data_IF_477547736096
#
_entry.id   IF_477547736096
#
_cell.length_a   1.000
_cell.length_b   1.000
_cell.length_c   1.000
_cell.angle_alpha   90.00
_cell.angle_beta   90.00
_cell.angle_gamma   90.00
#
_symmetry.space_group_name_H-M   'P 1'
#
loop_
_entity.id
_entity.type
_entity.pdbx_description
1 polymer ?
#
# COMPACT_ATOMS: atom_id res chain seq x y z
N UNK A 1 28.96 -18.45 37.64
CA UNK A 1 27.43 -18.52 37.88
C UNK A 1 26.72 -17.83 36.74
N UNK A 2 26.16 -18.52 36.04
CA UNK A 2 25.77 -18.50 34.69
C UNK A 2 24.15 -17.88 34.96
N UNK A 3 23.92 -16.90 34.93
CA UNK A 3 22.18 -16.19 35.06
C UNK A 3 21.68 -16.35 33.58
N UNK A 4 20.31 -16.94 33.28
CA UNK A 4 20.06 -16.99 32.34
C UNK A 4 19.51 -15.97 31.48
N UNK A 5 19.99 -16.03 30.37
CA UNK A 5 19.31 -15.17 29.07
C UNK A 5 17.81 -15.40 28.79
N UNK A 6 17.05 -14.33 28.59
CA UNK A 6 15.32 -14.02 27.76
C UNK A 6 15.23 -15.34 27.59
N UNK A 7 13.72 -15.91 28.73
CA UNK A 7 12.78 -17.21 28.16
C UNK A 7 11.83 -16.04 27.11
N UNK A 8 11.88 -16.27 25.84
CA UNK A 8 10.72 -15.58 24.92
C UNK A 8 9.42 -16.05 25.77
N UNK A 9 8.63 -15.17 25.47
CA UNK A 9 6.86 -15.14 26.16
C UNK A 9 6.80 -15.89 25.00
N UNK A 10 6.02 -17.07 25.17
CA UNK A 10 5.82 -18.07 24.24
C UNK A 10 4.31 -16.85 23.93
N UNK A 11 3.62 -17.17 22.62
CA UNK A 11 3.12 -16.49 21.69
C UNK A 11 1.58 -16.48 22.78
N UNK A 12 1.24 -15.70 23.21
CA UNK A 12 -0.19 -15.71 23.72
C UNK A 12 -1.57 -15.54 22.49
N UNK A 13 -2.25 -16.49 22.49
CA UNK A 13 -3.24 -16.83 21.25
C UNK A 13 -3.88 -15.27 21.71
N UNK A 14 -4.32 -13.94 20.98
CA UNK A 14 -5.24 -13.47 20.99
C UNK A 14 -6.77 -13.99 21.16
N UNK A 15 -6.72 -13.77 22.55
CA UNK A 15 -8.81 -13.94 22.68
C UNK A 15 -9.35 -12.75 22.43
N UNK A 16 -10.57 -13.34 21.93
CA UNK A 16 -11.11 -12.00 21.51
C UNK A 16 -11.56 -10.99 21.80
N UNK A 17 -10.85 -10.34 22.67
CA UNK A 17 -11.29 -9.32 24.12
C UNK A 17 -10.40 -8.65 23.52
N UNK A 18 -10.62 -7.19 22.77
CA UNK A 18 -10.02 -6.06 23.27
C UNK A 18 -8.27 -5.86 23.10
N UNK A 19 -7.46 -6.72 22.94
CA UNK A 19 -6.19 -6.58 23.16
C UNK A 19 -5.83 -6.02 21.80
N UNK A 20 -5.01 -5.02 21.63
CA UNK A 20 -4.39 -4.28 20.42
C UNK A 20 -2.88 -4.59 20.81
N UNK A 21 -2.92 -6.46 20.15
CA UNK A 21 -1.80 -7.06 19.87
C UNK A 21 -0.51 -6.53 19.23
N UNK A 22 0.40 -6.21 19.80
CA UNK A 22 1.64 -5.65 19.00
C UNK A 22 1.63 -3.59 19.39
N UNK A 23 0.64 -3.16 19.56
CA UNK A 23 0.43 -2.33 20.07
C UNK A 23 0.00 -1.44 21.37
N UNK A 24 0.43 -2.15 22.33
CA UNK A 24 0.22 -1.76 23.74
C UNK A 24 1.12 -0.43 24.19
N UNK A 25 1.83 0.36 23.00
CA UNK A 25 1.89 1.55 23.27
C UNK A 25 0.65 2.44 23.35
N UNK A 26 -0.07 2.30 22.22
CA UNK A 26 -1.05 3.50 22.37
C UNK A 26 -2.18 3.50 23.24
N UNK A 27 -1.99 4.38 23.74
CA UNK A 27 -2.84 4.63 24.78
C UNK A 27 -4.54 4.60 24.94
N UNK A 28 -4.78 4.37 25.74
CA UNK A 28 -6.21 3.63 26.17
C UNK A 28 -7.60 4.78 25.44
N UNK A 29 -7.43 5.89 25.69
CA UNK A 29 -7.85 7.10 25.59
C UNK A 29 -7.53 7.39 24.50
N UNK A 30 -7.27 6.74 23.40
CA UNK A 30 -7.15 7.21 21.72
C UNK A 30 -7.27 6.35 20.93
N UNK A 31 -8.23 6.80 20.01
CA UNK A 31 -8.26 5.88 19.24
C UNK A 31 -7.94 6.53 17.23
N UNK A 32 -7.16 5.71 17.10
CA UNK A 32 -6.46 5.71 15.52
C UNK A 32 -7.07 5.22 14.36
N UNK A 33 -7.78 5.82 13.43
CA UNK A 33 -8.15 5.85 12.13
C UNK A 33 -8.01 6.01 10.82
N UNK A 34 -6.82 6.32 11.04
CA UNK A 34 -5.77 6.80 9.38
C UNK A 34 -5.07 5.93 9.04
N UNK A 35 -5.17 4.74 8.95
CA UNK A 35 -4.43 3.17 8.61
C UNK A 35 -4.21 3.71 6.74
N UNK A 36 -5.59 3.59 6.51
CA UNK A 36 -5.28 4.17 5.14
C UNK A 36 -4.26 5.44 4.43
N UNK A 37 -3.61 5.86 5.81
CA UNK A 37 -2.38 7.26 5.37
C UNK A 37 -1.51 6.52 5.76
N UNK A 38 -1.40 5.99 6.95
CA UNK A 38 -0.28 5.35 7.53
C UNK A 38 -0.27 4.31 8.50
N UNK A 39 -0.04 3.03 8.52
CA UNK A 39 -0.60 2.14 9.82
C UNK A 39 0.43 2.36 10.60
N UNK A 40 -0.55 1.98 11.91
CA UNK A 40 0.87 2.12 13.16
C UNK A 40 1.55 0.88 12.97
N UNK A 41 3.16 0.94 13.44
CA UNK A 41 3.79 0.30 13.60
C UNK A 41 3.33 -0.76 15.12
N UNK A 42 3.43 -2.33 14.74
CA UNK A 42 3.54 -3.12 15.90
C UNK A 42 4.99 -3.16 16.62
N UNK A 43 4.88 -3.68 17.75
CA UNK A 43 6.38 -3.56 18.47
C UNK A 43 7.41 -4.59 17.68
N UNK A 44 6.93 -5.64 17.68
CA UNK A 44 8.01 -6.47 16.64
C UNK A 44 8.95 -5.53 15.44
N UNK A 45 7.83 -5.08 14.64
CA UNK A 45 8.81 -3.71 13.97
C UNK A 45 9.63 -3.18 13.74
N UNK A 46 9.46 -2.37 15.14
CA UNK A 46 10.29 -1.34 15.82
C UNK A 46 11.45 -1.74 16.59
N UNK A 47 10.87 -3.09 16.56
CA UNK A 47 12.33 -4.11 17.71
C UNK A 47 12.99 -4.35 16.87
N UNK A 48 12.68 -4.79 15.48
CA UNK A 48 13.37 -5.30 14.22
C UNK A 48 14.09 -4.51 13.58
N UNK A 49 13.54 -3.12 13.33
CA UNK A 49 14.62 -1.90 12.86
C UNK A 49 15.40 -1.20 13.90
N UNK A 50 14.83 -1.36 15.39
CA UNK A 50 16.56 -1.37 16.03
C UNK A 50 17.43 -2.25 16.80
N UNK A 51 17.06 -3.11 16.51
CA UNK A 51 18.36 -4.40 16.28
C UNK A 51 19.32 -3.95 15.51
N UNK A 52 18.85 -3.91 14.00
CA UNK A 52 19.31 -3.53 12.93
C UNK A 52 20.61 -1.99 13.81
N UNK A 53 19.46 -0.92 14.03
CA UNK A 53 20.40 0.31 14.22
C UNK A 53 21.94 -0.02 15.29
N UNK A 54 20.95 -0.90 16.34
CA UNK A 54 22.11 -0.76 17.87
C UNK A 54 22.46 -2.12 17.74
N UNK A 55 22.89 -3.12 17.22
CA UNK A 55 23.42 -4.53 17.02
C UNK A 55 24.46 -4.53 15.91
N UNK A 56 24.18 -4.47 14.37
CA UNK A 56 24.71 -4.77 13.35
C UNK A 56 24.30 -3.50 11.98
N UNK A 57 24.48 -2.41 12.45
CA UNK A 57 23.95 -1.40 11.67
C UNK A 57 25.02 -1.42 10.56
N UNK A 58 25.21 -1.81 9.80
CA UNK A 58 26.21 -2.23 8.43
C UNK A 58 25.46 -2.21 7.24
N UNK A 59 26.10 -1.78 6.33
CA UNK A 59 26.20 -1.52 4.91
C UNK A 59 25.88 -3.03 4.25
N UNK A 60 24.98 -3.22 3.63
CA UNK A 60 24.66 -4.32 2.80
C UNK A 60 25.38 -4.58 1.52
N UNK A 61 25.41 -5.41 0.84
CA UNK A 61 25.81 -5.77 -0.84
C UNK A 61 27.58 -5.62 -0.67
N UNK A 62 27.87 -6.96 -1.52
CA UNK A 62 29.37 -6.74 -1.36
C UNK A 62 30.38 -6.26 0.00
N UNK A 63 29.90 -6.31 1.07
CA UNK A 63 30.69 -6.52 2.11
C UNK A 63 31.05 -7.86 2.27
N UNK A 64 32.32 -8.24 3.07
CA UNK A 64 32.31 -9.62 3.48
C UNK A 64 32.47 -10.34 5.28
N UNK A 65 32.03 -8.88 6.00
CA UNK A 65 32.62 -8.81 7.16
C UNK A 65 30.62 -9.40 7.65
N UNK A 66 30.64 -10.20 8.90
CA UNK A 66 29.44 -11.01 9.45
C UNK A 66 28.40 -9.98 9.55
N UNK A 67 28.64 -8.56 9.89
CA UNK A 67 27.43 -7.68 10.08
C UNK A 67 26.74 -7.51 8.51
N UNK A 68 27.48 -7.16 7.55
CA UNK A 68 27.21 -6.68 6.40
C UNK A 68 26.43 -7.90 5.59
N UNK A 69 26.80 -9.29 5.61
CA UNK A 69 26.39 -10.79 5.58
C UNK A 69 24.78 -10.66 6.04
N UNK A 70 24.78 -10.68 7.38
CA UNK A 70 23.68 -10.40 8.53
C UNK A 70 22.42 -9.39 7.82
N UNK A 71 22.97 -8.35 7.45
CA UNK A 71 22.30 -7.76 6.50
C UNK A 71 21.58 -7.79 4.94
N UNK A 72 22.16 -8.54 3.99
CA UNK A 72 22.21 -9.50 3.04
C UNK A 72 20.85 -10.56 3.23
N UNK A 73 21.53 -11.48 3.94
CA UNK A 73 20.24 -12.09 4.45
C UNK A 73 18.75 -11.59 4.91
N UNK A 74 18.61 -10.47 5.79
CA UNK A 74 17.85 -9.94 5.79
C UNK A 74 16.73 -9.23 5.21
N UNK A 75 17.57 -8.84 4.06
CA UNK A 75 17.23 -8.01 3.20
C UNK A 75 16.32 -9.44 1.76
N UNK A 76 17.01 -10.23 1.95
CA UNK A 76 16.54 -11.21 0.87
C UNK A 76 15.51 -12.13 1.61
N UNK A 77 15.67 -12.22 2.98
CA UNK A 77 14.22 -12.42 3.63
C UNK A 77 13.17 -11.79 3.08
N UNK A 78 13.79 -10.27 3.28
CA UNK A 78 12.20 -9.39 3.06
C UNK A 78 12.22 -9.16 1.44
N UNK A 79 12.64 -9.61 0.40
CA UNK A 79 12.47 -9.95 -0.61
C UNK A 79 11.69 -11.02 -0.90
N UNK A 80 11.66 -12.09 -0.51
CA UNK A 80 11.04 -13.28 -0.32
C UNK A 80 9.59 -13.19 -0.19
N UNK A 81 9.44 -12.66 1.30
CA UNK A 81 8.67 -12.26 2.63
C UNK A 81 7.37 -11.24 1.09
N UNK A 82 7.74 -10.31 0.80
CA UNK A 82 6.86 -9.71 -0.78
C UNK A 82 6.31 -10.16 -1.37
N UNK A 83 7.46 -10.98 -2.29
CA UNK A 83 7.00 -11.84 -3.62
C UNK A 83 5.77 -13.39 -3.02
N UNK A 84 6.11 -13.63 -1.47
CA UNK A 84 5.55 -15.35 -1.17
C UNK A 84 4.31 -14.28 -0.33
N UNK A 85 4.04 -13.15 -0.46
CA UNK A 85 3.02 -12.83 0.40
C UNK A 85 2.01 -12.11 -1.14
N UNK A 86 2.37 -11.88 -1.89
CA UNK A 86 1.71 -11.34 -3.32
C UNK A 86 1.40 -12.65 -3.75
N UNK A 87 2.29 -13.78 -3.47
CA UNK A 87 1.77 -15.15 -4.13
C UNK A 87 2.73 -15.26 -5.47
N UNK A 88 3.66 -13.83 -6.05
CA UNK A 88 4.66 -14.30 -6.90
C UNK A 88 5.61 -15.12 -6.87
N UNK A 89 5.91 -15.98 -8.40
CA UNK A 89 6.74 -16.42 -8.41
C UNK A 89 8.19 -16.09 -8.09
N UNK A 90 9.26 -16.38 -7.56
CA UNK A 90 10.83 -15.62 -7.43
C UNK A 90 11.45 -15.93 -8.86
N UNK A 91 10.64 -16.86 -9.80
CA UNK A 91 11.79 -17.58 -10.76
C UNK A 91 11.27 -15.81 -12.18
N UNK A 92 10.00 -15.55 -11.74
CA UNK A 92 9.79 -14.51 -13.14
C UNK A 92 9.37 -13.17 -12.08
N UNK A 93 9.14 -12.76 -10.89
CA UNK A 93 9.45 -12.03 -10.46
C UNK A 93 10.54 -11.48 -9.41
N UNK A 94 10.89 -10.35 -9.82
CA UNK A 94 12.07 -9.12 -8.47
C UNK A 94 11.03 -8.54 -7.94
N UNK A 95 11.64 -8.42 -6.62
CA UNK A 95 11.05 -6.89 -5.91
C UNK A 95 11.91 -6.13 -5.73
N UNK A 96 11.95 -4.80 -5.90
CA UNK A 96 13.04 -3.44 -5.67
C UNK A 96 12.13 -2.65 -4.60
N UNK A 97 13.08 -1.85 -4.10
CA UNK A 97 13.14 -1.31 -3.21
C UNK A 97 12.71 0.36 -3.16
N UNK A 98 12.21 0.72 -3.39
CA UNK A 98 12.08 2.03 -3.99
C UNK A 98 11.55 3.85 -2.63
N UNK A 99 11.87 4.65 -2.59
CA UNK A 99 10.76 5.75 -1.30
C UNK A 99 9.41 5.10 -0.75
N UNK A 100 8.38 4.92 -2.07
CA UNK A 100 7.03 5.09 -1.65
C UNK A 100 6.51 4.60 -3.13
N UNK A 101 5.06 4.18 -3.26
CA UNK A 101 4.47 3.80 -4.74
C UNK A 101 4.59 4.90 -5.48
N UNK A 102 4.21 6.02 -4.70
CA UNK A 102 4.50 7.18 -5.82
C UNK A 102 5.66 7.53 -6.95
N UNK A 103 7.05 7.04 -6.03
CA UNK A 103 8.14 7.30 -6.61
C UNK A 103 8.07 6.10 -7.47
N UNK A 104 8.14 4.79 -6.62
CA UNK A 104 8.05 3.24 -7.85
C UNK A 104 7.19 4.04 -9.04
N UNK A 105 6.10 3.86 -9.38
CA UNK A 105 5.30 4.46 -10.43
C UNK A 105 6.17 5.27 -10.97
N UNK A 106 6.31 6.44 -10.81
CA UNK A 106 7.26 7.10 -11.49
C UNK A 106 8.39 7.05 -11.72
N UNK A 107 9.10 5.96 -11.28
CA UNK A 107 10.31 5.65 -11.87
C UNK A 107 10.26 4.66 -12.66
N UNK A 108 9.13 4.01 -12.62
CA UNK A 108 8.68 2.76 -13.64
C UNK A 108 8.53 3.69 -15.23
N UNK A 109 7.24 4.07 -14.97
CA UNK A 109 6.54 4.70 -16.03
C UNK A 109 8.03 5.68 -16.92
N UNK A 110 9.06 6.60 -16.30
CA UNK A 110 9.66 7.39 -16.89
C UNK A 110 10.96 6.45 -17.01
N UNK A 111 10.94 5.04 -17.28
CA UNK A 111 12.40 4.74 -18.06
C UNK A 111 11.12 3.49 -18.42
N UNK A 112 10.03 3.50 -18.92
CA UNK A 112 9.58 2.59 -19.67
C UNK A 112 10.00 3.04 -21.10
N UNK A 113 10.38 2.50 -22.53
CA UNK A 113 10.92 2.54 -23.56
C UNK A 113 9.89 3.71 -24.27
N UNK A 114 10.39 4.40 -24.78
CA UNK A 114 9.63 4.98 -26.28
C UNK A 114 9.21 4.61 -27.17
N UNK A 115 7.87 4.60 -27.24
CA UNK A 115 7.36 4.06 -28.58
C UNK A 115 6.97 2.90 -28.45
N UNK A 116 6.56 2.18 -27.22
CA UNK A 116 6.32 0.57 -26.97
C UNK A 116 4.83 0.41 -27.24
N UNK A 117 4.13 1.58 -26.86
CA UNK A 117 2.60 1.78 -26.59
C UNK A 117 2.09 2.45 -27.10
N UNK A 118 1.04 2.16 -27.80
CA UNK A 118 -0.32 3.32 -28.74
C UNK A 118 -0.62 4.04 -27.65
N UNK A 119 -1.35 3.67 -26.08
CA UNK A 119 -1.82 4.54 -25.40
C UNK A 119 -1.39 3.74 -23.47
N UNK A 120 -1.46 5.31 -22.66
CA UNK A 120 -1.93 4.96 -21.99
C UNK A 120 -3.25 4.98 -21.19
N UNK A 121 -3.46 3.51 -20.19
CA UNK A 121 -5.15 3.55 -19.50
C UNK A 121 -4.84 3.55 -18.25
N UNK A 122 -5.80 4.44 -17.47
CA UNK A 122 -6.48 4.65 -16.26
C UNK A 122 -7.71 4.73 -16.01
N UNK A 123 -8.19 5.33 -14.76
CA UNK A 123 -9.59 5.33 -14.10
C UNK A 123 -9.39 7.06 -14.46
N UNK A 124 -10.93 7.38 -13.79
CA UNK A 124 -11.41 8.54 -13.71
C UNK A 124 -10.98 8.77 -11.86
N UNK A 125 -10.95 7.67 -11.46
CA UNK A 125 -10.90 7.57 -9.72
C UNK A 125 -9.62 6.84 -8.87
N UNK A 126 -8.62 7.27 -9.24
CA UNK A 126 -7.39 6.99 -9.16
C UNK A 126 -6.92 7.98 -8.41
N UNK A 127 -5.98 7.46 -7.73
CA UNK A 127 -5.18 8.44 -6.54
C UNK A 127 -4.07 9.13 -7.15
N UNK A 128 -4.07 10.28 -7.00
CA UNK A 128 -2.96 11.12 -7.68
C UNK A 128 -1.54 10.42 -8.00
N UNK A 129 -1.07 9.31 -7.37
CA UNK A 129 0.05 8.71 -7.68
C UNK A 129 0.09 7.94 -9.26
N UNK A 130 -1.38 7.49 -9.32
CA UNK A 130 -1.48 7.11 -10.93
C UNK A 130 -1.98 7.58 -11.46
N UNK A 131 -2.73 9.12 -11.20
CA UNK A 131 -3.58 9.88 -12.41
C UNK A 131 -2.61 10.64 -12.99
N UNK A 132 -1.39 11.22 -11.89
CA UNK A 132 -0.38 12.32 -12.68
C UNK A 132 0.45 11.84 -13.15
N UNK A 133 1.32 9.92 -12.83
CA UNK A 133 2.22 9.85 -13.40
C UNK A 133 1.82 9.17 -14.74
N UNK A 134 0.66 8.57 -15.12
CA UNK A 134 -0.20 7.96 -16.35
C UNK A 134 -0.48 9.73 -17.32
N UNK A 135 -0.18 10.62 -16.63
CA UNK A 135 -1.05 11.99 -17.18
C UNK A 135 0.69 12.71 -17.56
N UNK A 136 2.17 12.69 -17.19
CA UNK A 136 3.32 13.05 -17.28
C UNK A 136 3.17 11.53 -18.41
N UNK A 137 3.22 10.71 -18.36
CA UNK A 137 4.06 9.68 -19.31
C UNK A 137 3.42 10.43 -20.73
N UNK A 138 1.79 10.27 -20.85
CA UNK A 138 1.04 10.87 -21.95
C UNK A 138 1.64 12.05 -22.49
N UNK A 139 1.99 12.73 -21.57
CA UNK A 139 2.64 14.32 -22.21
C UNK A 139 3.74 14.15 -22.44
N UNK A 140 4.59 13.42 -21.86
CA UNK A 140 6.29 12.93 -22.09
C UNK A 140 6.29 11.95 -23.62
N UNK A 141 5.23 11.04 -23.76
CA UNK A 141 5.27 10.33 -25.05
C UNK A 141 4.76 10.35 -26.28
N UNK A 142 3.91 11.73 -26.23
CA UNK A 142 2.85 11.46 -27.02
C UNK A 142 1.57 10.78 -27.71
N UNK A 143 1.94 9.78 -26.62
CA UNK A 143 0.29 8.52 -26.56
C UNK A 143 -0.50 9.01 -26.12
N UNK A 144 -1.74 8.30 -26.87
CA UNK A 144 -3.15 9.16 -26.16
C UNK A 144 -3.39 8.24 -24.86
N UNK A 145 -3.96 9.11 -23.80
CA UNK A 145 -4.62 8.62 -22.54
C UNK A 145 -5.74 8.46 -22.51
N UNK A 146 -6.52 7.16 -22.30
CA UNK A 146 -7.59 6.79 -21.82
C UNK A 146 -8.32 6.96 -20.79
N UNK A 147 -8.95 6.99 -20.29
CA UNK A 147 -9.58 7.62 -19.08
C UNK A 147 -11.28 6.35 -18.75
N UNK A 148 -10.75 5.33 -17.52
CA UNK A 148 -11.93 4.53 -18.15
C UNK A 148 -12.75 4.37 -16.95
N UNK A 149 -14.30 4.28 -17.00
CA UNK A 149 -15.56 4.83 -15.82
C UNK A 149 -15.35 3.31 -14.99
N UNK A 150 -15.84 3.70 -14.16
CA UNK A 150 -15.95 2.47 -12.97
C UNK A 150 -17.55 2.43 -12.88
N UNK A 151 -17.52 1.05 -12.81
CA UNK A 151 -19.26 0.75 -12.76
C UNK A 151 -19.68 1.02 -10.95
N UNK A 152 -20.87 0.72 -10.32
CA UNK A 152 -21.54 0.96 -9.25
C UNK A 152 -21.22 -0.38 -8.47
N UNK A 153 -20.47 -1.40 -9.22
CA UNK A 153 -20.22 -2.54 -8.64
C UNK A 153 -18.88 -2.19 -8.61
N UNK A 154 -17.77 -1.03 -8.77
CA UNK A 154 -16.07 -0.90 -9.04
C UNK A 154 -15.71 -1.76 -10.44
N UNK A 155 -16.34 -2.95 -11.16
CA UNK A 155 -15.89 -2.78 -12.41
C UNK A 155 -15.45 -1.94 -13.19
N UNK A 156 -14.65 -2.03 -14.18
CA UNK A 156 -14.00 -0.97 -15.34
C UNK A 156 -14.68 -1.54 -15.90
N UNK A 157 -15.31 0.00 -17.42
CA UNK A 157 -15.89 -0.33 -18.54
C UNK A 157 -14.62 0.28 -19.68
N UNK A 158 -14.59 -1.07 -20.12
CA UNK A 158 -13.40 -0.99 -21.19
C UNK A 158 -13.54 -1.89 -22.44
N UNK A 159 -13.24 -1.67 -23.63
CA UNK A 159 -13.69 -2.08 -24.75
C UNK A 159 -11.97 -2.91 -25.22
N UNK A 160 -12.06 -3.70 -26.33
CA UNK A 160 -10.85 -4.62 -26.33
C UNK A 160 -9.78 -4.03 -27.08
N UNK A 161 -10.14 -2.58 -28.11
CA UNK A 161 -9.21 -2.00 -28.69
C UNK A 161 -8.74 -0.69 -27.18
N UNK A 162 -9.10 -0.45 -26.30
CA UNK A 162 -8.62 0.03 -25.46
C UNK A 162 -7.30 -0.71 -24.75
N UNK A 163 -7.30 -1.96 -24.90
CA UNK A 163 -6.23 -2.99 -24.00
C UNK A 163 -5.17 -2.96 -24.59
N UNK A 164 -5.18 -2.67 -26.34
CA UNK A 164 -4.03 -3.51 -27.09
C UNK A 164 -2.96 -2.33 -27.61
N UNK A 165 -1.75 -2.80 -27.32
CA UNK A 165 -0.45 -2.32 -27.22
C UNK A 165 -0.79 -1.34 -26.00
N UNK A 166 -1.40 -1.24 -25.21
CA UNK A 166 -1.55 -0.35 -23.98
C UNK A 166 -0.82 -0.37 -22.99
N UNK A 167 -0.27 0.69 -22.14
CA UNK A 167 -0.24 0.83 -20.90
C UNK A 167 -1.48 0.88 -19.91
N UNK A 168 -1.39 -0.34 -19.01
CA UNK A 168 -3.01 0.29 -18.37
C UNK A 168 -2.17 -0.14 -16.90
N UNK A 169 -2.49 1.26 -16.37
CA UNK A 169 -1.92 1.32 -14.71
C UNK A 169 -2.98 1.75 -13.57
N UNK A 170 -3.38 0.84 -13.15
CA UNK A 170 -4.75 1.12 -12.05
C UNK A 170 -4.20 0.89 -11.06
N UNK A 171 -5.37 0.98 -9.91
CA UNK A 171 -5.56 0.72 -8.60
C UNK A 171 -6.16 -0.36 -8.26
N UNK A 172 -5.40 -1.46 -7.98
CA UNK A 172 -6.34 -2.70 -7.33
C UNK A 172 -7.47 -2.72 -6.24
N UNK A 173 -7.73 -1.00 -5.21
CA UNK A 173 -8.52 -0.79 -4.72
C UNK A 173 -8.41 0.40 -4.49
N UNK A 174 -9.32 1.24 -4.29
CA UNK A 174 -9.65 2.72 -4.58
C UNK A 174 -9.46 2.92 -2.71
N UNK A 175 -8.76 4.21 -3.15
CA UNK A 175 -8.52 5.07 -1.63
C UNK A 175 -9.18 5.63 -1.00
N UNK A 176 -10.31 5.86 -1.43
CA UNK A 176 -11.56 6.70 -0.81
C UNK A 176 -12.61 5.66 -0.15
N UNK A 177 -13.37 5.06 -0.68
CA UNK A 177 -13.81 4.16 -0.46
C UNK A 177 -13.88 2.85 -0.40
N UNK A 178 -12.85 2.34 -0.45
CA UNK A 178 -12.21 1.14 -0.21
C UNK A 178 -12.96 0.15 -1.21
N UNK A 179 -13.39 0.46 -2.35
CA UNK A 179 -14.22 -0.24 -3.16
C UNK A 179 -12.53 -1.14 -3.95
N UNK A 180 -12.77 -2.66 -3.83
CA UNK A 180 -11.70 -3.28 -4.78
C UNK A 180 -12.32 -3.18 -5.82
N UNK A 181 -11.40 -3.80 -7.42
CA UNK A 181 -11.53 -3.18 -8.87
C UNK A 181 -11.59 -4.66 -8.96
N UNK A 182 -13.13 -5.32 -9.04
CA UNK A 182 -12.81 -6.64 -9.63
C UNK A 182 -12.89 -6.82 -11.25
N UNK A 183 -12.75 -7.75 -11.86
CA UNK A 183 -12.34 -8.53 -13.31
C UNK A 183 -10.62 -8.11 -13.37
N UNK A 184 -9.70 -8.02 -12.17
CA UNK A 184 -8.35 -7.62 -12.58
C UNK A 184 -7.75 -8.79 -13.14
N UNK A 185 -7.97 -9.94 -13.04
CA UNK A 185 -7.33 -10.86 -13.74
C UNK A 185 -7.39 -11.45 -15.15
N UNK A 186 -8.91 -10.60 -15.64
CA UNK A 186 -9.10 -10.78 -17.32
C UNK A 186 -8.74 -9.49 -17.45
N UNK A 187 -8.50 -8.42 -16.86
CA UNK A 187 -7.96 -7.22 -17.40
C UNK A 187 -6.67 -7.55 -17.73
N UNK A 188 -6.06 -8.23 -17.05
CA UNK A 188 -4.31 -8.20 -16.79
C UNK A 188 -4.08 -9.21 -17.73
N UNK A 189 -4.61 -10.33 -18.63
CA UNK A 189 -4.70 -11.34 -19.29
C UNK A 189 -5.15 -10.86 -20.88
N UNK A 190 -6.12 -10.09 -20.59
CA UNK A 190 -6.85 -9.60 -22.16
C UNK A 190 -5.67 -8.49 -22.59
N UNK A 191 -4.98 -7.34 -21.55
CA UNK A 191 -3.86 -6.61 -21.77
C UNK A 191 -2.38 -7.22 -22.53
N UNK A 192 -2.10 -7.85 -21.80
CA UNK A 192 -1.03 -9.03 -21.97
C UNK A 192 -0.83 -9.53 -23.52
N UNK A 193 -2.33 -10.21 -23.60
CA UNK A 193 -2.49 -11.47 -24.77
C UNK A 193 -2.93 -10.15 -25.94
N UNK A 194 -2.65 -9.00 -25.88
CA UNK A 194 -2.95 -7.74 -26.91
C UNK A 194 -1.22 -6.91 -26.84
N UNK A 195 -0.20 -7.43 -26.53
CA UNK A 195 1.06 -7.06 -26.54
C UNK A 195 1.26 -5.84 -25.71
N UNK A 196 -0.13 -5.52 -24.62
CA UNK A 196 -0.22 -4.56 -23.80
C UNK A 196 0.70 -4.98 -22.10
N UNK A 197 1.58 -4.10 -21.51
CA UNK A 197 1.53 -3.73 -20.27
C UNK A 197 0.38 -3.64 -18.87
N UNK A 198 0.62 -4.12 -17.95
CA UNK A 198 -0.04 -3.61 -16.67
C UNK A 198 0.38 -3.59 -15.75
N UNK A 199 0.55 -2.27 -14.87
CA UNK A 199 1.20 -2.21 -13.63
C UNK A 199 0.00 -1.89 -12.59
N UNK A 200 -0.19 -2.48 -11.57
CA UNK A 200 -1.25 -1.62 -10.33
C UNK A 200 -1.00 -1.69 -9.30
N UNK A 201 -1.42 -0.39 -9.20
CA UNK A 201 -1.15 0.56 -7.41
C UNK A 201 -1.93 -0.55 -6.21
N UNK A 202 -1.13 -1.46 -5.95
CA UNK A 202 -1.81 -1.98 -4.59
C UNK A 202 -1.31 -1.23 -3.22
N UNK A 203 -1.27 0.19 -3.14
CA UNK A 203 -1.08 0.76 -1.91
C UNK A 203 -2.08 0.20 -0.86
N UNK A 204 -3.38 0.53 -1.06
CA UNK A 204 -4.35 0.04 -0.23
C UNK A 204 -5.09 -1.34 -0.32
N UNK A 205 -4.47 -2.09 -1.10
CA UNK A 205 -4.94 -3.39 -1.38
C UNK A 205 -3.96 -4.41 -0.88
N UNK A 206 -2.50 -3.94 -0.59
CA UNK A 206 -1.74 -4.60 0.44
C UNK A 206 -2.33 -4.78 2.15
N UNK A 207 -2.57 -4.23 2.30
CA UNK A 207 -3.41 -3.82 3.55
C UNK A 207 -4.76 -4.26 3.44
N UNK A 208 -5.97 -4.03 3.34
CA UNK A 208 -7.24 -4.18 3.14
C UNK A 208 -7.53 -5.53 1.85
N UNK A 209 -6.96 -5.84 1.01
CA UNK A 209 -7.38 -6.52 0.53
C UNK A 209 -6.51 -7.91 -0.69
N UNK A 210 -5.60 -8.40 0.23
CA UNK A 210 -4.38 -9.26 0.42
C UNK A 210 -5.03 -10.05 -0.85
N UNK A 211 -6.03 -11.03 -0.27
CA UNK A 211 -6.48 -12.24 -0.92
C UNK A 211 -7.01 -11.54 -2.50
N UNK A 212 -7.37 -10.53 -2.92
CA UNK A 212 -7.50 -10.14 -4.20
C UNK A 212 -6.42 -9.89 -5.16
N UNK A 213 -5.22 -9.44 -4.57
CA UNK A 213 -4.46 -9.65 -5.17
C UNK A 213 -3.18 -10.87 -5.55
N UNK A 214 -3.55 -12.05 -4.65
CA UNK A 214 -3.00 -13.14 -4.86
C UNK A 214 -3.89 -13.82 -6.18
N UNK A 215 -2.75 -14.26 -6.93
CA UNK A 215 -3.11 -15.62 -8.11
C UNK A 215 -2.75 -14.40 -9.33
N UNK A 216 -3.38 -12.99 -8.72
CA UNK A 216 -2.44 -12.47 -10.38
C UNK A 216 -1.04 -11.92 -10.87
N UNK A 217 -1.18 -11.83 -12.11
CA UNK A 217 0.04 -11.83 -12.63
C UNK A 217 0.46 -10.59 -13.52
N UNK A 218 0.03 -9.72 -13.40
CA UNK A 218 0.58 -8.21 -13.87
C UNK A 218 2.22 -8.53 -14.10
N UNK A 219 2.23 -7.18 -14.93
CA UNK A 219 3.75 -7.10 -15.09
C UNK A 219 4.35 -5.96 -13.92
N UNK A 220 3.68 -5.39 -13.05
CA UNK A 220 3.89 -4.73 -11.94
C UNK A 220 2.90 -4.67 -10.89
N UNK A 221 3.48 -4.58 -10.03
CA UNK A 221 3.08 -4.24 -8.24
C UNK A 221 3.42 -3.41 -7.40
N UNK A 222 2.83 -2.50 -7.52
CA UNK A 222 3.59 -0.89 -6.36
C UNK A 222 2.24 -1.18 -5.59
N UNK A 223 3.47 -0.83 -4.09
CA UNK A 223 2.78 -0.74 -2.99
C UNK A 223 3.86 0.34 -1.82
N UNK A 224 3.19 0.46 -0.81
CA UNK A 224 4.36 1.32 0.09
C UNK A 224 4.18 0.73 1.69
N UNK A 225 4.95 0.30 2.04
CA UNK A 225 5.52 -0.73 3.37
C UNK A 225 4.64 0.15 4.27
N UNK A 226 4.57 1.25 4.77
CA UNK A 226 3.90 2.13 5.45
C UNK A 226 2.54 2.41 5.77
N UNK A 227 2.13 1.74 4.69
CA UNK A 227 0.72 1.16 4.80
C UNK A 227 0.32 -0.21 5.26
N UNK A 228 1.04 -1.24 5.34
CA UNK A 228 0.59 -2.33 5.46
C UNK A 228 1.93 -3.34 6.99
N UNK A 229 1.95 -1.75 7.79
CA UNK A 229 2.63 -2.11 9.35
C UNK A 229 4.36 -1.90 9.29
N UNK A 230 4.45 -1.80 8.00
CA UNK A 230 6.15 -1.69 7.59
C UNK A 230 6.51 0.03 8.17
N UNK A 231 7.69 0.25 7.52
CA UNK A 231 8.20 1.40 7.68
C UNK A 231 7.96 2.00 6.42
N UNK A 232 8.36 3.84 6.23
CA UNK A 232 8.09 4.42 4.92
C UNK A 232 9.25 4.03 3.81
N UNK A 233 9.38 3.33 3.42
CA UNK A 233 9.44 2.20 2.05
C UNK A 233 8.36 1.99 1.12
N UNK A 234 8.82 1.93 -0.36
CA UNK A 234 8.24 1.80 -1.29
C UNK A 234 8.95 0.17 -1.73
N UNK A 235 7.94 -0.82 -2.72
CA UNK A 235 7.92 -1.92 -3.09
C UNK A 235 7.15 -1.87 -4.65
N UNK A 236 8.23 -2.45 -5.48
CA UNK A 236 7.97 -2.53 -7.01
C UNK A 236 8.20 -4.01 -7.19
N UNK A 237 7.62 -4.67 -6.88
CA UNK A 237 7.82 -6.47 -7.65
C UNK A 237 6.92 -6.33 -9.18
N UNK A 238 7.98 -6.63 -9.97
CA UNK A 238 7.62 -6.65 -11.04
C UNK A 238 8.31 -7.65 -11.75
N UNK A 239 7.69 -8.48 -12.81
CA UNK A 239 8.63 -9.38 -14.00
C UNK A 239 9.88 -8.90 -14.31
N UNK A 240 10.69 -10.10 -14.36
CA UNK A 240 12.51 -9.63 -14.50
C UNK A 240 12.50 -9.30 -15.90
N UNK A 241 11.31 -9.54 -16.99
CA UNK A 241 11.23 -9.16 -18.57
C UNK A 241 10.68 -7.60 -18.31
N UNK A 242 10.25 -7.24 -17.74
CA UNK A 242 9.84 -5.53 -17.66
C UNK A 242 11.16 -4.98 -17.29
N UNK A 243 11.42 -5.62 -15.85
CA UNK A 243 12.58 -4.95 -15.54
C UNK A 243 14.14 -4.56 -16.64
N UNK A 244 14.16 -5.45 -17.15
CA UNK A 244 15.08 -5.72 -18.36
C UNK A 244 14.65 -4.65 -19.20
N UNK A 245 13.82 -4.48 -19.56
CA UNK A 245 13.36 -3.89 -21.03
C UNK A 245 13.49 -1.76 -20.23
N UNK A 246 13.51 -1.39 -19.39
CA UNK A 246 13.73 -0.27 -18.76
C UNK A 246 14.91 0.51 -19.87
N UNK A 247 14.50 1.48 -19.77
CA UNK A 247 15.91 2.44 -20.13
C UNK A 247 15.73 3.34 -19.23
N UNK A 248 17.12 2.97 -18.10
CA UNK A 248 17.68 3.49 -17.26
C UNK A 248 18.13 5.19 -17.53
N UNK A 249 17.10 5.96 -16.77
CA UNK A 249 17.77 7.60 -16.91
C UNK A 249 17.95 7.60 -15.27
N UNK A 250 18.05 6.45 -14.49
CA UNK A 250 18.01 7.08 -13.23
C UNK A 250 19.61 6.06 -12.75
N UNK A 251 20.59 6.32 -12.63
CA UNK A 251 21.62 5.18 -12.16
C UNK A 251 22.81 6.13 -11.08
N UNK A 252 23.36 5.10 -10.63
CA UNK A 252 24.06 5.09 -9.44
C UNK A 252 24.86 4.21 -9.13
N UNK A 253 25.54 4.38 -8.06
CA UNK A 253 26.01 3.21 -7.25
C UNK A 253 25.33 2.13 -6.87
N UNK A 254 25.30 0.55 -6.65
CA UNK A 254 24.28 -0.51 -6.34
C UNK A 254 24.14 -1.08 -7.87
N UNK A 255 23.85 -0.21 -8.79
CA UNK A 255 23.60 -0.98 -10.40
C UNK A 255 24.47 -1.79 -10.95
N UNK A 256 25.79 -0.93 -11.02
CA UNK A 256 26.57 -1.32 -12.15
C UNK A 256 28.25 -2.42 -11.42
N UNK A 257 28.34 -3.20 -12.31
CA UNK A 257 29.58 -4.21 -11.49
C UNK A 257 31.00 -3.34 -12.65
N UNK A 258 30.48 -3.06 -13.43
CA UNK A 258 32.05 -2.00 -13.60
C UNK A 258 31.75 -1.04 -14.32
N UNK A 259 32.57 -0.13 -14.49
CA UNK A 259 32.27 1.49 -15.06
C UNK A 259 33.72 1.79 -15.82
N UNK A 260 33.80 2.36 -17.15
CA UNK A 260 35.10 2.86 -17.57
C UNK A 260 34.41 4.24 -18.27
N UNK A 261 35.51 5.44 -18.83
CA UNK A 261 34.78 6.82 -18.74
C UNK A 261 33.67 7.18 -19.25
N UNK A 262 33.43 6.19 -20.53
CA UNK A 262 32.18 5.99 -21.54
C UNK A 262 31.35 4.74 -21.51
N UNK A 263 31.60 4.36 -20.70
CA UNK A 263 30.44 3.22 -20.61
C UNK A 263 30.50 2.24 -18.97
N UNK A 264 29.47 1.56 -19.09
CA UNK A 264 29.04 0.78 -17.87
C UNK A 264 28.37 -0.58 -17.96
N UNK A 265 28.91 -1.77 -17.26
CA UNK A 265 27.96 -2.95 -16.86
C UNK A 265 26.98 -3.04 -16.04
N UNK A 266 26.14 -2.96 -16.34
CA UNK A 266 24.96 -3.36 -15.16
C UNK A 266 24.85 -4.79 -14.31
N UNK A 267 24.85 -4.62 -13.04
CA UNK A 267 24.48 -6.02 -12.53
C UNK A 267 23.10 -7.26 -13.03
N UNK A 268 23.49 -8.27 -13.00
CA UNK A 268 22.12 -9.35 -13.17
C UNK A 268 21.43 -9.34 -12.72
N UNK A 269 21.25 -9.11 -11.52
CA UNK A 269 19.75 -9.09 -10.40
C UNK A 269 19.13 -7.83 -10.59
N UNK A 270 18.17 -8.34 -11.40
CA UNK A 270 16.67 -6.92 -12.37
C UNK A 270 16.34 -6.46 -11.17
N UNK A 271 16.12 -6.57 -9.76
CA UNK A 271 15.92 -5.67 -8.78
C UNK A 271 16.63 -4.26 -9.06
N UNK A 272 18.21 -4.48 -9.11
CA UNK A 272 19.03 -3.56 -9.12
C UNK A 272 18.47 -2.66 -9.90
N UNK A 273 17.99 -2.49 -11.21
CA UNK A 273 17.36 -1.67 -11.94
C UNK A 273 17.00 -0.31 -11.39
N UNK A 274 16.14 -0.36 -10.19
CA UNK A 274 15.03 0.23 -9.77
C UNK A 274 15.91 1.12 -8.05
N UNK A 275 17.23 0.27 -8.01
CA UNK A 275 17.62 0.56 -6.68
C UNK A 275 19.18 1.28 -6.81
N UNK A 276 19.21 2.52 -7.13
CA UNK A 276 20.09 3.10 -7.46
C UNK A 276 20.71 3.66 -6.17
N UNK A 277 21.67 3.46 -5.62
CA UNK A 277 22.59 4.01 -4.25
C UNK A 277 22.15 3.50 -3.69
N UNK A 278 22.78 3.85 -2.15
CA UNK A 278 22.72 3.04 -1.07
C UNK A 278 21.47 3.15 -0.51
N UNK A 279 20.38 1.72 -0.29
CA UNK A 279 19.38 1.53 0.08
C UNK A 279 19.22 1.62 1.95
N UNK A 280 17.87 2.03 2.19
CA UNK A 280 17.15 2.12 3.25
C UNK A 280 17.38 0.53 4.30
N UNK A 281 18.32 0.08 4.56
CA UNK A 281 18.39 -1.55 4.98
C UNK A 281 17.24 -1.38 6.48
N UNK A 282 17.50 -0.73 7.41
CA UNK A 282 16.39 -0.85 8.50
C UNK A 282 15.39 -0.98 7.96
N UNK A 283 14.93 0.27 6.99
CA UNK A 283 13.12 0.18 6.86
C UNK A 283 12.88 -0.74 5.65
N UNK A 284 14.08 -1.52 5.07
CA UNK A 284 13.93 -2.72 4.21
C UNK A 284 13.62 -4.01 5.64
N UNK A 285 14.35 -4.06 6.01
CA UNK A 285 14.14 -5.12 7.44
C UNK A 285 12.93 -5.03 8.11
N UNK A 286 12.51 -3.37 8.57
CA UNK A 286 11.20 -3.34 8.59
C UNK A 286 9.91 -4.15 7.93
N UNK A 287 10.07 -4.07 7.05
CA UNK A 287 9.21 -3.87 6.39
C UNK A 287 8.80 -5.75 6.14
N UNK A 288 9.89 -6.78 6.39
CA UNK A 288 10.43 -8.14 6.48
C UNK A 288 9.77 -8.26 7.46
N UNK A 289 9.87 -8.03 8.81
CA UNK A 289 9.30 -8.11 9.78
C UNK A 289 7.51 -7.58 10.15
N UNK A 290 7.20 -6.91 9.28
CA UNK A 290 5.83 -6.35 9.27
C UNK A 290 5.54 -7.49 8.45
N UNK A 291 5.03 -7.93 7.25
CA UNK A 291 5.04 -8.99 6.53
C UNK A 291 4.90 -10.04 7.56
N UNK A 292 6.29 -10.88 7.95
CA UNK A 292 6.17 -11.94 9.14
C UNK A 292 5.45 -11.68 10.21
N UNK A 293 4.97 -10.31 10.72
CA UNK A 293 3.93 -10.69 12.05
C UNK A 293 2.47 -10.39 11.48
N UNK A 294 2.39 -10.11 10.30
CA UNK A 294 0.77 -10.30 9.21
C UNK A 294 0.90 -11.79 9.30
N UNK A 295 1.53 -12.72 8.60
CA UNK A 295 1.35 -14.09 8.75
C UNK A 295 1.11 -14.86 9.58
N UNK A 296 2.17 -14.06 10.99
CA UNK A 296 2.57 -15.18 12.07
C UNK A 296 0.50 -14.30 13.10
N UNK A 297 -0.04 -13.45 13.09
CA UNK A 297 -1.40 -12.84 13.23
C UNK A 297 -1.74 -14.02 12.54
N UNK A 298 -2.42 -14.70 10.96
CA UNK A 298 -3.31 -14.94 10.89
C UNK A 298 -2.94 -16.25 11.18
N UNK A 299 -1.85 -16.95 11.14
CA UNK A 299 -1.62 -18.66 11.96
C UNK A 299 -2.03 -18.63 13.19
N UNK A 300 -1.67 -17.55 14.02
CA UNK A 300 -2.30 -17.59 15.56
C UNK A 300 -3.79 -16.87 15.99
N UNK A 301 -4.05 -16.67 14.92
CA UNK A 301 -5.79 -16.01 15.49
C UNK A 301 -6.26 -17.23 14.37
N UNK A 302 -6.08 -17.68 13.57
CA UNK A 302 -7.36 -18.43 12.63
C UNK A 302 -7.79 -17.85 11.28
N UNK A 303 -7.76 -16.10 11.60
CA UNK A 303 -8.02 -15.05 11.02
C UNK A 303 -7.26 -14.04 10.22
N UNK A 304 -7.32 -13.77 9.01
CA UNK A 304 -6.72 -12.19 8.15
C UNK A 304 -6.88 -11.38 8.93
N UNK A 305 -6.08 -10.35 8.60
CA UNK A 305 -6.28 -8.95 9.71
C UNK A 305 -7.16 -8.41 8.97
N UNK A 306 -7.40 -8.71 7.28
CA UNK A 306 -8.36 -8.01 6.76
C UNK A 306 -9.77 -8.17 7.19
N UNK A 307 -9.92 -10.29 7.27
CA UNK A 307 -11.39 -10.17 7.92
C UNK A 307 -11.64 -9.14 9.06
N UNK A 308 -10.98 -9.23 10.40
CA UNK A 308 -11.01 -8.34 11.10
C UNK A 308 -11.22 -7.22 11.00
N UNK A 309 -10.30 -6.26 10.44
CA UNK A 309 -10.81 -4.69 10.27
C UNK A 309 -11.87 -4.86 9.35
N UNK A 310 -12.32 -5.76 8.01
CA UNK A 310 -14.04 -5.46 7.85
C UNK A 310 -14.66 -5.55 9.09
N UNK A 311 -14.74 -6.70 9.81
CA UNK A 311 -16.19 -6.64 10.68
C UNK A 311 -16.60 -5.19 11.50
N UNK A 312 -14.79 -4.71 12.15
CA UNK A 312 -14.83 -3.72 12.71
C UNK A 312 -15.41 -2.11 11.89
N UNK A 313 -14.96 -2.05 10.54
CA UNK A 313 -15.28 -1.82 9.77
C UNK A 313 -16.88 -1.42 9.41
N UNK A 314 -17.94 -2.61 9.66
CA UNK A 314 -19.05 -3.00 9.61
C UNK A 314 -19.62 -2.59 10.58
N UNK A 315 -19.64 -2.62 11.82
CA UNK A 315 -20.04 -2.19 13.13
C UNK A 315 -19.77 -0.40 12.63
N UNK A 316 -19.00 -0.11 12.43
CA UNK A 316 -18.79 1.47 12.33
C UNK A 316 -19.61 2.21 11.28
N UNK A 317 -19.75 1.39 10.46
CA UNK A 317 -20.68 1.96 8.88
C UNK A 317 -21.67 2.05 9.71
N UNK A 318 -22.38 0.82 10.51
CA UNK A 318 -24.07 0.71 11.34
C UNK A 318 -24.07 1.77 12.24
N UNK A 319 -23.06 2.00 12.92
CA UNK A 319 -23.74 3.50 13.85
C UNK A 319 -23.45 4.39 13.13
N UNK A 320 -22.72 4.46 11.53
CA UNK A 320 -22.53 5.51 11.28
C UNK A 320 -24.03 6.26 10.72
N UNK A 321 -24.48 4.97 9.99
CA UNK A 321 -25.28 5.25 9.20
C UNK A 321 -26.97 5.38 9.82
N UNK A 322 -26.99 5.45 11.06
CA UNK A 322 -28.16 6.15 11.76
C UNK A 322 -27.85 7.05 12.63
N UNK A 323 -27.05 7.72 12.29
CA UNK A 323 -26.45 9.46 12.01
C UNK A 323 -27.15 10.38 11.26
N UNK A 324 -28.27 11.34 11.81
CA UNK A 324 -27.92 12.32 11.01
C UNK A 324 -27.37 12.99 10.35
N UNK A 325 -27.50 14.11 9.08
CA UNK A 325 -26.16 15.12 8.39
C UNK A 325 -25.02 14.80 8.28
N UNK A 326 -25.00 12.80 7.71
CA UNK A 326 -23.84 12.61 6.98
C UNK A 326 -24.63 11.67 5.79
N UNK A 327 -23.73 11.89 5.16
CA UNK A 327 -24.20 10.79 3.48
C UNK A 327 -22.71 10.07 3.75
N UNK A 328 -23.06 8.78 4.01
CA UNK A 328 -21.76 7.97 3.50
C UNK A 328 -21.26 7.39 1.70
N UNK A 329 -20.19 7.37 1.45
CA UNK A 329 -19.96 7.14 0.29
C UNK A 329 -19.18 5.56 -0.07
N UNK A 330 -18.91 4.90 0.91
CA UNK A 330 -18.26 3.50 1.49
C UNK A 330 -19.17 2.75 1.37
N UNK A 331 -19.32 1.97 1.14
CA UNK A 331 -20.45 0.04 1.35
C UNK A 331 -20.43 -0.32 2.61
N UNK A 332 -21.20 -0.55 2.81
CA UNK A 332 -20.99 -1.67 3.88
C UNK A 332 -20.07 -2.93 3.50
N UNK A 333 -19.01 -3.38 4.84
CA UNK A 333 -18.09 -4.29 4.41
C UNK A 333 -17.15 -3.73 3.87
N UNK A 334 -16.78 -2.64 3.21
CA UNK A 334 -15.72 -2.00 2.86
C UNK A 334 -14.84 -1.55 4.22
N UNK A 335 -13.45 -1.92 4.04
CA UNK A 335 -12.59 -1.57 5.44
C UNK A 335 -12.09 0.14 5.63
N UNK A 336 -12.52 0.60 4.29
CA UNK A 336 -12.90 2.10 4.66
C UNK A 336 -14.37 2.84 4.93
N UNK A 337 -14.36 3.57 5.82
CA UNK A 337 -15.79 4.24 5.98
C UNK A 337 -15.16 6.37 5.74
N UNK A 338 -15.89 6.27 4.44
CA UNK A 338 -15.59 7.59 4.23
C UNK A 338 -17.43 8.31 4.07
N UNK A 339 -17.76 9.45 4.77
CA UNK A 339 -18.87 10.33 4.22
C UNK A 339 -18.15 11.68 4.14
N UNK A 340 -19.70 12.29 3.67
CA UNK A 340 -19.69 13.81 3.59
C UNK A 340 -20.12 14.18 4.82
N UNK A 341 -19.61 15.26 5.67
CA UNK A 341 -21.17 15.52 6.50
C UNK A 341 -21.97 16.70 6.07
N UNK A 342 -23.00 16.79 6.38
CA UNK A 342 -23.94 17.94 5.02
C UNK A 342 -23.64 19.12 6.39
N UNK A 343 -23.70 19.60 6.95
CA UNK A 343 -23.91 20.65 7.74
C UNK A 343 -22.59 20.81 8.57
N UNK A 344 -21.88 20.46 8.50
CA UNK A 344 -19.90 21.02 9.47
C UNK A 344 -19.28 20.88 8.34
N UNK A 345 -18.37 21.63 8.48
CA UNK A 345 -17.02 21.44 7.79
C UNK A 345 -15.83 20.28 8.23
N UNK A 346 -15.99 19.16 7.06
CA UNK A 346 -15.16 17.89 7.58
C UNK A 346 -13.98 18.38 8.15
N UNK A 347 -13.16 19.23 7.77
CA UNK A 347 -12.19 19.41 8.76
C UNK A 347 -12.00 19.93 10.08
N UNK A 348 -13.31 20.85 10.43
CA UNK A 348 -13.80 21.20 11.46
C UNK A 348 -14.18 20.18 12.29
N UNK A 349 -15.16 19.28 11.57
CA UNK A 349 -15.73 17.42 12.46
C UNK A 349 -14.34 16.92 12.67
N UNK A 350 -13.13 16.63 11.92
CA UNK A 350 -12.16 16.13 12.31
C UNK A 350 -11.24 16.58 13.30
N UNK A 351 -11.37 17.93 13.42
CA UNK A 351 -10.69 18.52 14.97
C UNK A 351 -11.25 18.32 16.01
N UNK A 352 -12.60 18.37 15.93
CA UNK A 352 -13.36 17.94 17.34
C UNK A 352 -13.41 16.66 17.34
N UNK A 353 -13.11 15.88 16.23
CA UNK A 353 -12.73 14.55 16.63
C UNK A 353 -11.94 14.19 17.66
N UNK A 354 -10.57 15.01 16.94
CA UNK A 354 -9.41 14.61 17.71
C UNK A 354 -9.15 15.31 18.71
N UNK A 355 -9.99 16.18 19.20
CA UNK A 355 -10.10 16.19 20.63
C UNK A 355 -10.75 15.54 21.62
N UNK A 356 -11.68 14.65 21.47
CA UNK A 356 -11.99 13.46 21.70
C UNK A 356 -11.17 12.52 21.83
N UNK A 357 -9.95 12.44 21.16
CA UNK A 357 -9.23 11.08 20.98
C UNK A 357 -9.31 10.57 19.89
N UNK A 358 -9.96 10.97 18.90
CA UNK A 358 -10.74 10.36 18.00
C UNK A 358 -9.83 10.37 16.45
N UNK A 359 -8.54 10.17 16.29
CA UNK A 359 -8.13 10.86 15.07
C UNK A 359 -8.23 10.41 13.62
N UNK A 360 -9.04 10.95 12.63
CA UNK A 360 -9.28 10.47 11.39
C UNK A 360 -8.94 11.50 10.49
N UNK A 361 -9.00 10.86 8.69
CA UNK A 361 -8.83 12.40 7.84
C UNK A 361 -9.71 12.53 7.50
N UNK A 362 -9.15 14.20 6.97
CA UNK A 362 -10.16 14.58 6.23
C UNK A 362 -9.94 15.49 4.68
N UNK A 363 -10.31 15.42 3.82
CA UNK A 363 -10.31 16.04 2.61
C UNK A 363 -10.49 15.56 1.13
N UNK A 364 -9.45 15.70 0.25
CA UNK A 364 -9.96 14.60 -0.95
C UNK A 364 -8.82 13.80 -1.12
N UNK A 365 -8.43 13.11 0.09
CA UNK A 365 -7.67 11.72 -0.02
C UNK A 365 -6.80 11.67 -1.68
N UNK A 366 -6.20 12.65 -1.64
CA UNK A 366 -5.08 12.55 -3.32
C UNK A 366 -6.02 11.85 -4.28
N UNK A 367 -7.44 11.95 -4.52
CA UNK A 367 -8.18 11.61 -5.54
C UNK A 367 -9.20 12.93 -5.87
N UNK A 368 -8.26 13.96 -6.23
CA UNK A 368 -8.79 15.24 -6.62
C UNK A 368 -9.82 15.12 -8.15
N UNK A 369 -9.32 14.28 -9.03
CA UNK A 369 -9.96 14.75 -9.95
C UNK A 369 -10.96 14.08 -10.00
N UNK A 370 -11.44 13.01 -9.33
CA UNK A 370 -12.64 12.11 -8.96
C UNK A 370 -13.37 13.12 -8.06
N UNK A 371 -13.09 13.55 -6.90
CA UNK A 371 -14.16 13.97 -6.25
C UNK A 371 -14.19 15.41 -6.12
N UNK A 372 -13.49 16.32 -6.80
CA UNK A 372 -13.47 17.67 -6.99
C UNK A 372 -14.32 17.86 -8.91
N UNK A 373 -13.77 17.12 -9.66
CA UNK A 373 -14.20 17.38 -11.03
C UNK A 373 -15.53 16.79 -11.48
N UNK A 374 -14.70 15.55 -11.38
CA UNK A 374 -16.33 14.38 -11.87
C UNK A 374 -16.94 14.50 -10.97
N UNK A 375 -16.92 14.46 -9.81
CA UNK A 375 -18.35 14.41 -7.95
C UNK A 375 -18.94 15.64 -7.80
N UNK A 376 -17.89 16.78 -8.04
CA UNK A 376 -18.04 17.76 -7.31
C UNK A 376 -18.38 18.24 -5.71
N UNK A 377 -17.62 16.76 -4.86
CA UNK A 377 -17.95 17.04 -3.88
C UNK A 377 -17.13 18.04 -2.46
N UNK A 378 -17.94 18.55 -1.46
CA UNK A 378 -17.10 18.98 -0.47
C UNK A 378 -16.03 17.98 -0.18
N UNK A 379 -14.82 18.67 0.87
CA UNK A 379 -14.12 17.55 1.38
C UNK A 379 -14.57 16.94 2.52
N UNK A 380 -14.37 15.47 2.28
CA UNK A 380 -14.81 14.45 3.49
C UNK A 380 -14.08 14.23 4.43
N UNK A 381 -14.84 13.36 5.54
CA UNK A 381 -14.55 12.44 6.13
C UNK A 381 -14.04 11.14 6.08
N UNK A 382 -13.01 10.28 6.76
CA UNK A 382 -12.74 9.16 6.20
C UNK A 382 -12.22 8.19 7.48
N UNK A 383 -12.98 7.07 7.91
CA UNK A 383 -12.52 6.38 8.87
C UNK A 383 -11.44 5.28 8.28
N UNK A 384 -10.33 4.85 8.71
CA UNK A 384 -9.64 3.59 8.59
C UNK A 384 -9.18 2.76 9.63
N UNK A 385 -9.45 1.62 9.37
CA UNK A 385 -9.23 0.78 10.48
C UNK A 385 -7.93 0.16 9.93
N UNK A 386 -6.96 -0.66 11.29
CA UNK A 386 -5.97 -0.96 11.25
C UNK A 386 -6.09 -2.14 12.43
N UNK A 387 -5.29 -3.09 12.45
CA UNK A 387 -5.05 -3.95 13.34
C UNK A 387 -5.39 -3.96 14.38
N UNK A 388 -4.51 -2.23 15.18
CA UNK A 388 -5.19 -2.17 16.21
C UNK A 388 -6.20 -1.78 16.78
N UNK A 389 -7.15 -1.49 15.94
CA UNK A 389 -8.59 -0.89 16.49
C UNK A 389 -9.19 -2.17 17.17
N UNK A 390 -10.03 -1.69 17.99
CA UNK A 390 -11.08 -2.87 18.79
C UNK A 390 -12.41 -2.63 18.61
N UNK A 391 -13.50 -2.98 19.10
CA UNK A 391 -14.80 -2.94 19.22
C UNK A 391 -15.02 -1.51 20.17
N UNK A 392 -14.18 -1.21 20.99
CA UNK A 392 -14.17 -0.40 22.00
C UNK A 392 -13.57 1.30 21.24
N UNK A 393 -12.95 1.21 20.15
CA UNK A 393 -12.48 2.56 19.70
C UNK A 393 -13.85 2.46 18.60
N UNK A 394 -14.64 1.74 18.04
CA UNK A 394 -15.76 1.68 17.44
C UNK A 394 -16.40 2.38 18.29
N UNK A 395 -16.67 2.26 18.90
CA UNK A 395 -18.07 2.41 19.73
C UNK A 395 -18.01 3.87 20.49
N UNK A 396 -16.31 4.30 20.86
CA UNK A 396 -15.76 5.41 21.15
C UNK A 396 -16.49 6.46 19.90
N UNK A 397 -16.14 6.13 18.92
CA UNK A 397 -15.98 6.95 17.40
C UNK A 397 -17.52 7.69 17.28
N UNK A 398 -18.62 6.35 17.42
CA UNK A 398 -19.89 6.45 17.25
C UNK A 398 -21.08 7.66 18.28
N UNK A 399 -20.09 7.47 19.62
CA UNK A 399 -20.64 7.80 20.76
C UNK A 399 -19.84 9.16 20.77
N UNK A 400 -18.60 9.61 20.61
CA UNK A 400 -18.72 10.80 20.08
C UNK A 400 -19.55 11.89 19.03
N UNK A 401 -19.52 11.14 18.23
CA UNK A 401 -20.10 11.75 16.61
C UNK A 401 -21.66 12.01 17.04
N UNK A 402 -22.43 11.08 17.57
CA UNK A 402 -23.58 10.85 17.99
C UNK A 402 -24.44 12.31 18.39
N UNK A 403 -23.91 13.05 19.60
CA UNK A 403 -24.54 14.00 20.18
C UNK A 403 -24.32 15.22 19.42
N UNK A 404 -22.74 15.45 18.81
CA UNK A 404 -22.30 16.22 17.56
C UNK A 404 -23.44 16.36 16.69
N UNK A 405 -23.65 15.07 15.83
CA UNK A 405 -24.45 15.00 14.64
C UNK A 405 -26.07 15.31 15.01
N UNK A 406 -26.47 15.09 15.80
CA UNK A 406 -27.87 15.41 16.64
C UNK A 406 -28.07 16.64 17.06
N UNK A 407 -27.40 17.84 17.00
CA UNK A 407 -27.16 18.70 17.43
C UNK A 407 -26.77 20.28 16.45
N UNK A 408 -26.27 19.26 15.14
CA UNK A 408 -26.84 20.23 13.89
C UNK A 408 -28.00 20.08 13.21
#
# INVERSE_FOLDING_TARGET
MRRGLFARPSPTTPAETGARFGFEYLPADQSYFDSACQTLRPQPVVDAMNDYYLTYNACGERVQYAWGRKVDDKVADARAAVLAALGLSPKRYAASFTLNTTYGLNLLLNQLPSGRYRRVVTTHTEHNSVFLSTMAFAQRTGVERVLLNRGTDGALQYRDDDLTDALVVVSAMNNVDGTATPGLSELITGTQARGGTVILDAAQAMAHGLAHLRGLQPDAICFSGHKVYGASLGVVAATSELLESLELSFLGGGQVSAVTADAYTLHTEPHTRLEAGLQPWGEIIALGAALAWVDGYRKASGQDLATRERRLAEELHDGLVALPNLRLLSQRGSSLVTFVPERVDAHRLATFLSRAGVMVRSGYFCAHHWLVEQRQLPPLVRFSLGAHNTSDDVARAVDTMTPLMKGL
#
